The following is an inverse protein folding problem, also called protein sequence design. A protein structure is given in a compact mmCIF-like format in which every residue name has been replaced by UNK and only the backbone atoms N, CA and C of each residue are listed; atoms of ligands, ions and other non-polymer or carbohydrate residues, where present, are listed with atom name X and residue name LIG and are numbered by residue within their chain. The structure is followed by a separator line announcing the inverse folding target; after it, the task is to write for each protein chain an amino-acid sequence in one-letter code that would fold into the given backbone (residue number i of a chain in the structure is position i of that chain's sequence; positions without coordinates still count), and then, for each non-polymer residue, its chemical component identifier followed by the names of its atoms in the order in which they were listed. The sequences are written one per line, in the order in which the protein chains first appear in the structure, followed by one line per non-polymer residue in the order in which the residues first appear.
data_IF_429848835085
#
_entry.id   IF_429848835085
#
_cell.length_a   1.000
_cell.length_b   1.000
_cell.length_c   1.000
_cell.angle_alpha   90.00
_cell.angle_beta   90.00
_cell.angle_gamma   90.00
#
_symmetry.space_group_name_H-M   'P 1'
#
loop_
_entity.id
_entity.type
_entity.pdbx_description
1 polymer ?
#
# COMPACT_ATOMS: atom_id res chain seq x y z
N UNK A 1 9.71 -7.18 -22.42
CA UNK A 1 9.09 -8.01 -21.58
C UNK A 1 8.88 -7.09 -20.61
N UNK A 2 7.75 -6.86 -19.65
CA UNK A 2 7.52 -6.48 -18.60
C UNK A 2 7.24 -6.86 -17.21
N UNK A 3 7.84 -6.66 -16.12
CA UNK A 3 7.44 -6.53 -14.67
C UNK A 3 6.24 -6.29 -14.16
N UNK A 4 5.70 -6.86 -13.90
CA UNK A 4 4.77 -6.73 -12.35
C UNK A 4 5.10 -6.94 -11.26
N UNK A 5 4.27 -6.11 -10.27
CA UNK A 5 4.51 -5.96 -8.41
C UNK A 5 3.08 -6.21 -8.25
N UNK A 6 2.66 -7.16 -7.43
CA UNK A 6 1.74 -6.92 -6.30
C UNK A 6 1.83 -7.08 -4.79
N UNK A 7 1.23 -6.08 -4.34
CA UNK A 7 1.94 -5.94 -3.45
C UNK A 7 0.18 -5.50 -2.21
N UNK A 8 0.46 -6.22 -1.17
CA UNK A 8 -1.22 -6.53 -0.04
C UNK A 8 -0.78 -4.94 0.69
N UNK A 9 -1.29 -4.55 1.09
CA UNK A 9 -1.62 -3.42 1.96
C UNK A 9 -1.27 -4.04 3.48
N UNK A 10 -0.40 -3.03 3.94
CA UNK A 10 0.03 -3.42 5.75
C UNK A 10 -0.92 -3.50 6.82
N UNK A 11 -0.94 -4.45 7.81
CA UNK A 11 -2.15 -4.66 8.86
C UNK A 11 -2.38 -3.30 8.93
N UNK A 12 -3.81 -3.30 9.55
CA UNK A 12 -4.95 -2.64 9.78
C UNK A 12 -5.18 -2.17 11.38
N UNK A 13 -4.97 -3.38 12.05
CA UNK A 13 -4.88 -4.30 13.60
C UNK A 13 -3.45 -4.59 13.98
N UNK A 14 -3.06 -4.03 15.14
CA UNK A 14 -1.76 -4.25 16.12
C UNK A 14 -2.42 -5.64 16.89
N UNK A 15 -1.08 -6.32 17.40
CA UNK A 15 -1.31 -7.46 18.15
C UNK A 15 -2.44 -6.98 19.73
N UNK A 16 -3.44 -7.43 20.00
CA UNK A 16 -3.88 -7.18 21.34
C UNK A 16 -5.46 -6.47 20.61
N UNK A 17 -5.41 -5.70 19.12
CA UNK A 17 -6.42 -5.83 18.90
C UNK A 17 -7.57 -6.37 18.59
N UNK A 18 -9.21 -6.43 18.99
CA UNK A 18 -10.10 -7.10 18.57
C UNK A 18 -10.52 -7.05 16.72
N UNK A 19 -10.18 -7.92 16.03
CA UNK A 19 -10.06 -7.96 14.92
C UNK A 19 -11.48 -7.95 14.42
N UNK A 20 -12.12 -7.29 13.70
CA UNK A 20 -13.06 -7.25 12.90
C UNK A 20 -13.15 -7.45 11.37
N UNK A 21 -13.98 -7.80 10.77
CA UNK A 21 -13.87 -8.55 9.57
C UNK A 21 -14.02 -6.75 8.43
N UNK A 22 -13.06 -6.35 8.48
CA UNK A 22 -12.85 -5.57 7.64
C UNK A 22 -12.55 -5.84 5.83
N UNK A 23 -13.37 -5.22 4.89
CA UNK A 23 -14.52 -5.08 3.34
C UNK A 23 -13.93 -4.30 2.64
N UNK A 24 -14.40 -3.85 1.92
CA UNK A 24 -14.12 -2.68 0.53
C UNK A 24 -15.26 -1.94 1.14
N UNK A 25 -15.97 -2.07 2.06
CA UNK A 25 -17.20 -0.93 2.69
C UNK A 25 -16.21 -0.14 4.36
N UNK A 26 -15.09 -0.87 4.71
CA UNK A 26 -14.81 -0.40 5.75
C UNK A 26 -13.50 0.42 5.45
N UNK A 27 -13.02 1.73 5.45
CA UNK A 27 -11.72 2.36 4.97
C UNK A 27 -10.82 2.92 5.92
N UNK A 28 -10.12 1.67 6.78
CA UNK A 28 -9.19 1.81 7.73
C UNK A 28 -7.93 1.66 7.32
N UNK A 29 -7.20 3.33 8.05
CA UNK A 29 -6.27 3.09 7.45
C UNK A 29 -4.68 1.99 8.24
N UNK A 30 -3.80 1.89 8.41
CA UNK A 30 -2.66 1.04 8.63
C UNK A 30 -2.72 1.54 10.15
N UNK A 31 -2.34 0.48 10.49
CA UNK A 31 -1.43 0.13 12.24
C UNK A 31 -0.60 0.96 12.37
N UNK A 32 0.14 0.93 13.51
CA UNK A 32 1.31 1.03 13.78
C UNK A 32 2.48 0.24 13.45
N UNK A 33 2.30 -1.23 13.13
CA UNK A 33 2.89 -2.46 12.93
C UNK A 33 2.81 -2.68 11.12
N UNK A 34 1.40 -1.72 10.49
CA UNK A 34 1.71 -1.58 9.27
C UNK A 34 1.62 -0.13 8.45
N UNK A 35 2.23 0.33 9.07
CA UNK A 35 3.14 1.73 8.05
C UNK A 35 4.64 0.72 8.83
N UNK A 36 4.88 0.34 9.81
CA UNK A 36 6.35 -0.35 9.47
C UNK A 36 6.32 -1.38 8.70
N UNK A 37 5.64 -1.91 8.05
CA UNK A 37 5.42 -2.92 6.98
C UNK A 37 5.44 -1.99 5.69
N UNK A 38 4.62 -1.14 5.96
CA UNK A 38 5.19 -0.31 4.34
C UNK A 38 6.48 0.59 4.64
N UNK A 39 6.87 1.04 5.54
CA UNK A 39 8.23 1.23 5.46
C UNK A 39 9.28 0.94 5.04
N UNK A 40 9.23 -0.50 5.37
CA UNK A 40 10.03 -1.85 5.16
C UNK A 40 9.81 -2.32 3.76
N UNK A 41 8.86 -2.02 2.97
CA UNK A 41 8.87 -2.24 1.41
C UNK A 41 9.54 -1.19 0.50
N UNK A 42 9.67 0.53 1.01
CA UNK A 42 9.86 1.25 0.88
C UNK A 42 11.16 1.32 0.63
N UNK A 43 11.67 0.73 1.85
CA UNK A 43 13.36 0.53 1.48
C UNK A 43 13.70 -0.66 0.63
N UNK A 44 13.24 -1.42 0.59
CA UNK A 44 13.20 -2.65 -0.52
C UNK A 44 13.12 -2.20 -1.68
N UNK A 45 11.65 -1.39 -2.20
CA UNK A 45 11.55 -0.84 -3.57
C UNK A 45 12.69 0.60 -3.92
N UNK A 46 13.27 0.98 -3.16
CA UNK A 46 14.15 2.27 -3.49
C UNK A 46 14.70 2.07 -4.78
N UNK A 47 15.72 1.07 -4.72
CA UNK A 47 16.25 0.80 -6.24
C UNK A 47 15.28 0.68 -7.31
N UNK A 48 13.92 0.70 -7.44
CA UNK A 48 13.36 0.05 -8.65
C UNK A 48 12.47 1.33 -9.26
N UNK A 49 12.62 1.24 -10.35
CA UNK A 49 11.88 2.60 -11.28
C UNK A 49 10.59 1.97 -11.56
N UNK A 50 9.35 2.80 -11.40
CA UNK A 50 8.24 2.01 -11.63
C UNK A 50 7.72 2.98 -12.85
N UNK A 51 7.23 1.95 -13.85
CA UNK A 51 6.63 3.14 -15.02
C UNK A 51 5.23 3.73 -14.59
N UNK A 52 4.72 3.26 -13.84
CA UNK A 52 2.71 3.11 -13.30
C UNK A 52 2.50 2.56 -12.08
N UNK A 53 1.91 3.48 -11.31
CA UNK A 53 1.47 2.44 -10.02
C UNK A 53 0.01 2.99 -10.05
N UNK A 54 -0.79 1.59 -9.34
CA UNK A 54 -2.31 1.42 -9.02
C UNK A 54 -2.28 1.36 -7.61
N UNK A 55 -3.54 1.80 -7.13
CA UNK A 55 -3.87 1.14 -5.76
C UNK A 55 -5.57 1.40 -6.20
N UNK A 56 -5.98 0.73 -4.61
CA UNK A 56 -7.56 0.56 -4.63
C UNK A 56 -7.86 1.78 -4.47
N UNK A 57 -9.46 2.16 -4.00
CA UNK A 57 -9.51 4.00 -2.79
C UNK A 57 -9.28 3.68 -1.58
N UNK A 58 -9.08 2.13 -1.05
CA UNK A 58 -9.17 2.46 0.53
C UNK A 58 -7.77 2.78 1.14
N UNK A 59 -7.85 3.27 2.01
CA UNK A 59 -6.82 4.11 3.02
C UNK A 59 -5.71 3.76 3.11
N UNK A 60 -5.90 1.88 3.91
CA UNK A 60 -4.59 1.53 3.67
C UNK A 60 -3.66 0.80 2.46
N UNK A 61 -4.45 0.72 1.40
CA UNK A 61 -3.96 0.51 0.32
C UNK A 61 -3.05 1.70 -0.26
N UNK A 62 -3.53 3.15 -0.56
CA UNK A 62 -3.04 4.41 -0.30
C UNK A 62 -2.08 4.28 0.10
N UNK A 63 -1.82 3.94 1.99
CA UNK A 63 -0.68 4.45 2.22
C UNK A 63 0.30 3.25 1.68
N UNK A 64 0.10 2.14 1.84
CA UNK A 64 1.33 1.84 1.58
C UNK A 64 2.26 1.52 0.28
N UNK A 65 0.95 2.11 -0.89
CA UNK A 65 1.56 2.35 -1.92
C UNK A 65 2.24 3.69 -2.13
N UNK A 66 1.96 4.80 -1.32
CA UNK A 66 2.66 5.87 -1.10
C UNK A 66 3.74 6.07 -0.27
N UNK A 67 3.83 5.15 0.92
CA UNK A 67 5.38 4.28 1.28
C UNK A 67 6.31 4.22 0.45
N UNK A 68 5.25 3.22 -0.86
CA UNK A 68 6.69 2.83 -1.43
C UNK A 68 6.91 3.73 -2.54
N UNK A 69 6.52 4.48 -3.08
CA UNK A 69 7.02 5.54 -4.01
C UNK A 69 7.11 6.85 -3.56
N UNK A 70 7.63 7.21 -2.21
CA UNK A 70 7.81 8.32 -1.67
C UNK A 70 9.65 8.54 -1.73
N UNK A 71 10.18 7.20 -2.10
CA UNK A 71 11.93 7.04 -1.85
C UNK A 71 12.38 7.36 -3.13
N UNK A 72 11.84 8.03 -4.01
CA UNK A 72 12.40 8.41 -5.25
C UNK A 72 11.49 9.59 -6.03
N UNK A 73 11.82 10.70 -6.01
CA UNK A 73 11.25 11.78 -6.84
C UNK A 73 10.41 11.71 -8.11
N UNK A 74 11.26 10.26 -8.91
CA UNK A 74 10.95 9.94 -10.49
C UNK A 74 9.96 9.23 -10.40
N UNK A 75 9.23 8.90 -9.56
CA UNK A 75 8.38 7.91 -9.12
C UNK A 75 6.89 8.40 -9.94
N UNK A 76 5.93 7.15 -10.79
CA UNK A 76 4.99 7.92 -10.85
C UNK A 76 3.79 8.10 -10.39
N UNK A 77 2.90 9.42 -10.73
CA UNK A 77 1.72 9.70 -9.99
C UNK A 77 0.81 7.84 -9.64
N UNK A 78 0.46 8.11 -8.42
CA UNK A 78 -0.50 7.09 -8.01
C UNK A 78 -1.61 7.06 -8.77
N UNK A 79 -2.04 6.05 -9.17
CA UNK A 79 -3.62 5.92 -9.76
C UNK A 79 -4.84 5.29 -8.85
N UNK A 80 -5.94 5.72 -8.86
CA UNK A 80 -6.83 5.48 -7.80
C UNK A 80 -7.34 4.38 -9.14
N UNK A 81 -7.52 3.03 -8.51
CA UNK A 81 -8.53 1.87 -9.25
C UNK A 81 -9.57 1.04 -8.37
N UNK A 82 -10.54 1.71 -9.06
CA UNK A 82 -11.83 1.30 -8.21
C UNK A 82 -12.23 -0.69 -8.46
N UNK A 83 -11.56 -1.32 -9.11
CA UNK A 83 -11.48 -2.79 -9.54
C UNK A 83 -10.58 -3.42 -8.90
N UNK A 84 -9.37 -2.36 -7.53
CA UNK A 84 -8.70 -3.31 -7.20
C UNK A 84 -8.97 -3.73 -5.26
N UNK A 85 -10.50 -2.79 -5.19
CA UNK A 85 -10.73 -2.82 -4.18
C UNK A 85 -11.12 -4.37 -3.68
N UNK A 86 -11.13 -4.38 -2.17
CA UNK A 86 -11.15 -6.06 -1.75
C UNK A 86 -12.69 -6.79 -1.95
#
# INVERSE_FOLDING_TARGET
MARLFIVRHGNTFDKGDTVTRVGARTDLPLSVSGREQAQKLAAHFAGTRFSAALCSPLSRTRQTARAILRERSDNPALLIAPFLTE
#
